data_IF_819062770680
#
_entry.id   IF_819062770680
#
_cell.length_a   1.000
_cell.length_b   1.000
_cell.length_c   1.000
_cell.angle_alpha   90.00
_cell.angle_beta   90.00
_cell.angle_gamma   90.00
#
_symmetry.space_group_name_H-M   'P 1'
#
loop_
_entity.id
_entity.type
_entity.pdbx_description
1 polymer ?
#
# COMPACT_ATOMS: atom_id res chain seq x y z
N UNK A 1 -13.45 -6.91 4.48
CA UNK A 1 -12.93 -7.89 5.14
C UNK A 1 -11.99 -7.60 6.38
N UNK A 2 -10.56 -8.09 5.72
CA UNK A 2 -9.18 -7.90 6.23
C UNK A 2 -8.79 -6.24 6.54
N UNK A 3 -9.38 -5.70 6.19
CA UNK A 3 -9.12 -4.10 6.98
C UNK A 3 -10.55 -3.39 8.40
N UNK A 4 -11.27 -4.21 8.17
CA UNK A 4 -11.87 -3.99 8.83
C UNK A 4 -11.87 -5.04 10.33
N UNK A 5 -11.03 -6.29 10.08
CA UNK A 5 -10.53 -7.00 11.15
C UNK A 5 -9.45 -6.65 11.90
N UNK A 6 -8.80 -5.70 11.11
CA UNK A 6 -7.12 -5.22 11.42
C UNK A 6 -7.86 -3.79 12.34
N UNK A 7 -8.95 -3.10 11.95
CA UNK A 7 -8.86 -2.13 12.44
C UNK A 7 -9.56 -2.44 13.53
N UNK A 8 -10.64 -3.67 14.11
CA UNK A 8 -11.21 -3.99 15.13
C UNK A 8 -9.76 -4.82 15.93
N UNK A 9 -8.51 -5.06 15.71
CA UNK A 9 -7.82 -5.91 16.65
C UNK A 9 -6.63 -5.04 17.29
N UNK A 10 -6.85 -3.35 17.07
CA UNK A 10 -5.98 -2.49 17.70
C UNK A 10 -4.58 -3.06 16.73
N UNK A 11 -4.33 -4.07 16.14
CA UNK A 11 -3.35 -3.73 15.04
C UNK A 11 -2.36 -1.80 14.71
N UNK A 12 -1.01 -2.28 13.91
CA UNK A 12 -0.62 -1.42 13.89
C UNK A 12 -0.90 -1.50 12.15
N UNK A 13 -1.15 -2.22 12.12
CA UNK A 13 -1.65 -2.27 10.16
C UNK A 13 -3.38 -1.59 10.31
N UNK A 14 -3.87 -1.15 11.38
CA UNK A 14 -4.70 -0.33 11.26
C UNK A 14 -4.52 1.31 10.98
N UNK A 15 -3.86 1.35 11.86
CA UNK A 15 -3.00 2.65 11.58
C UNK A 15 -2.15 3.39 10.24
N UNK A 16 -1.65 2.09 9.59
CA UNK A 16 -0.86 2.07 8.34
C UNK A 16 -1.85 2.41 7.23
N UNK A 17 -3.39 1.51 7.45
CA UNK A 17 -4.34 1.85 6.40
C UNK A 17 -4.48 3.31 6.59
N UNK A 18 -5.32 3.81 8.12
CA UNK A 18 -5.83 5.45 8.32
C UNK A 18 -4.32 6.34 7.73
N UNK A 19 -3.03 6.07 8.18
CA UNK A 19 -2.13 6.96 7.71
C UNK A 19 -1.82 6.86 6.05
N UNK A 20 -2.03 5.49 5.15
CA UNK A 20 -2.11 6.07 4.12
C UNK A 20 -3.02 6.51 3.89
N UNK A 21 -4.03 6.39 4.07
CA UNK A 21 -5.66 6.95 3.02
C UNK A 21 -4.88 8.31 3.65
N UNK A 22 -4.88 9.08 4.66
CA UNK A 22 -4.26 10.43 4.65
C UNK A 22 -3.78 11.26 3.86
N UNK A 23 -2.32 10.45 3.94
CA UNK A 23 -1.50 10.70 2.45
C UNK A 23 -1.63 10.84 1.32
N UNK A 24 -1.98 10.13 1.04
CA UNK A 24 -3.03 9.93 -0.71
C UNK A 24 -4.02 11.10 -0.83
N UNK A 25 -5.00 11.37 0.48
CA UNK A 25 -5.77 11.99 -0.12
C UNK A 25 -5.44 13.84 0.20
N UNK A 26 -4.34 13.79 1.42
CA UNK A 26 -3.33 14.93 1.30
C UNK A 26 -2.57 15.30 -0.18
N UNK A 27 -1.63 13.81 -0.85
CA UNK A 27 -1.62 13.94 -2.32
C UNK A 27 -2.23 14.66 -3.13
N UNK A 28 -3.42 14.02 -3.13
CA UNK A 28 -4.59 14.11 -3.79
C UNK A 28 -4.82 15.97 -3.98
N UNK A 29 -5.00 16.19 -2.71
CA UNK A 29 -5.28 17.59 -2.40
C UNK A 29 -4.13 18.43 -2.95
N UNK A 30 -3.03 17.99 -2.50
CA UNK A 30 -1.97 18.78 -3.21
C UNK A 30 -1.91 18.81 -5.00
N UNK A 31 -2.02 18.05 -5.03
CA UNK A 31 -2.12 18.03 -6.82
C UNK A 31 -3.22 18.56 -7.65
N UNK A 32 -4.42 19.71 -6.67
CA UNK A 32 -5.62 19.80 -7.03
C UNK A 32 -6.15 21.07 -6.49
N UNK A 33 -4.80 21.45 -5.95
CA UNK A 33 -4.60 22.86 -5.13
C UNK A 33 -4.78 24.21 -6.21
N UNK A 34 -5.07 25.15 -6.15
CA UNK A 34 -5.30 26.19 -7.17
C UNK A 34 -3.46 26.57 -7.28
N UNK A 35 -3.11 27.04 -8.56
CA UNK A 35 -1.63 27.47 -8.57
C UNK A 35 -1.03 28.47 -7.95
N UNK A 36 -0.04 28.14 -7.38
CA UNK A 36 0.49 28.84 -6.41
C UNK A 36 -0.05 29.19 -4.88
N UNK A 37 -0.93 28.17 -4.43
CA UNK A 37 -1.31 28.07 -3.09
C UNK A 37 -0.27 27.06 -2.31
N UNK A 38 -0.02 26.33 -2.67
CA UNK A 38 1.34 24.85 -1.46
C UNK A 38 2.31 25.90 -1.31
N UNK A 39 2.17 26.17 -0.10
CA UNK A 39 3.14 26.64 0.90
C UNK A 39 4.11 25.54 1.64
N UNK A 40 4.84 25.33 2.02
CA UNK A 40 6.15 25.14 2.89
C UNK A 40 5.42 24.04 3.71
N UNK A 41 4.09 25.03 4.50
CA UNK A 41 3.88 23.74 5.55
C UNK A 41 2.79 22.78 5.28
N UNK A 42 2.93 22.83 3.92
CA UNK A 42 1.83 21.92 3.36
C UNK A 42 2.79 20.14 3.05
N UNK A 43 4.18 21.16 2.45
CA UNK A 43 5.18 20.25 2.25
C UNK A 43 5.39 19.64 3.83
N UNK A 44 6.25 20.25 4.89
CA UNK A 44 5.59 19.61 6.12
C UNK A 44 4.37 18.71 6.84
N UNK A 45 3.71 19.26 6.90
CA UNK A 45 2.29 18.27 6.79
C UNK A 45 2.79 17.15 6.17
N UNK A 46 2.91 16.93 5.15
CA UNK A 46 2.85 15.75 3.98
C UNK A 46 3.89 14.99 4.69
N UNK A 47 5.22 15.44 4.99
CA UNK A 47 6.04 14.76 5.33
C UNK A 47 6.14 13.62 7.23
N UNK A 48 5.65 15.09 7.73
CA UNK A 48 4.88 13.89 8.98
C UNK A 48 3.88 13.48 8.93
N UNK A 49 3.42 13.27 8.05
CA UNK A 49 1.96 12.05 7.94
C UNK A 49 3.32 10.64 7.35
N UNK A 50 3.74 11.15 6.03
CA UNK A 50 4.71 10.18 5.73
C UNK A 50 5.53 9.18 6.68
N UNK A 51 6.25 10.42 7.28
CA UNK A 51 7.09 9.64 8.60
C UNK A 51 6.05 9.01 9.74
N UNK A 52 5.05 9.46 9.90
CA UNK A 52 4.16 8.72 10.77
C UNK A 52 3.99 7.44 10.51
N UNK A 53 3.62 7.28 8.87
CA UNK A 53 3.53 6.13 8.25
C UNK A 53 4.77 5.21 8.21
N UNK A 54 5.89 5.67 7.50
CA UNK A 54 6.78 4.76 7.63
C UNK A 54 7.31 4.14 8.81
N UNK A 55 6.87 5.02 9.87
CA UNK A 55 7.50 4.56 11.71
C UNK A 55 6.33 3.31 11.87
N UNK A 56 5.40 3.08 11.21
CA UNK A 56 4.94 1.81 11.45
C UNK A 56 5.24 0.82 10.78
N UNK A 57 6.09 1.52 9.13
CA UNK A 57 6.87 0.74 8.24
C UNK A 57 7.31 0.88 7.49
N UNK A 58 8.61 0.12 7.45
CA UNK A 58 9.76 1.67 6.33
C UNK A 58 10.10 1.92 5.10
N UNK A 59 8.92 0.50 4.48
CA UNK A 59 9.05 0.42 3.09
C UNK A 59 8.09 1.77 2.43
N UNK A 60 6.88 2.45 3.59
CA UNK A 60 5.79 2.99 3.24
C UNK A 60 6.57 4.50 3.71
N UNK A 61 8.03 4.75 3.68
CA UNK A 61 8.52 6.02 3.87
C UNK A 61 8.58 6.90 2.71
N UNK A 62 8.16 5.89 1.14
CA UNK A 62 8.81 6.31 0.25
C UNK A 62 7.62 6.53 -0.14
N UNK A 63 6.53 7.22 0.41
CA UNK A 63 5.20 8.01 0.14
C UNK A 63 5.92 9.68 0.15
N UNK A 64 6.69 9.98 0.74
CA UNK A 64 7.09 11.20 0.72
C UNK A 64 8.02 11.59 -0.50
N UNK A 65 8.11 10.54 -1.43
CA UNK A 65 8.92 10.56 -2.92
C UNK A 65 7.56 11.05 -3.96
N UNK A 66 6.27 10.93 -3.28
CA UNK A 66 4.90 11.85 -3.83
C UNK A 66 5.31 13.47 -3.82
N UNK A 67 6.05 13.85 -3.06
CA UNK A 67 6.30 15.37 -3.10
C UNK A 67 6.73 16.02 -4.55
N UNK A 68 7.69 15.05 -4.91
CA UNK A 68 8.24 15.20 -6.31
C UNK A 68 7.08 15.12 -7.58
N UNK A 69 6.52 14.51 -7.36
CA UNK A 69 5.00 14.56 -8.57
C UNK A 69 3.82 15.04 -8.29
N UNK A 70 4.40 16.16 -7.35
CA UNK A 70 2.67 16.97 -7.69
C UNK A 70 3.43 18.42 -8.53
N UNK A 71 2.26 18.37 -8.88
CA UNK A 71 2.98 19.31 -10.19
C UNK A 71 3.16 21.02 -10.00
N UNK A 72 4.28 21.48 -10.34
CA UNK A 72 5.08 22.37 -9.64
C UNK A 72 4.46 23.68 -9.96
N UNK A 73 3.00 23.01 -10.32
CA UNK A 73 2.23 25.37 -11.26
C UNK A 73 1.94 25.01 -9.81
N UNK A 74 1.56 24.44 -8.23
CA UNK A 74 0.98 24.39 -7.37
C UNK A 74 1.61 24.79 -6.41
N UNK A 75 2.86 24.99 -6.37
CA UNK A 75 3.67 25.41 -5.38
C UNK A 75 3.93 27.36 -5.61
N UNK A 76 3.62 27.73 -4.63
CA UNK A 76 3.61 29.38 -4.00
C UNK A 76 4.87 30.37 -5.05
N UNK A 77 6.29 29.21 -5.15
CA UNK A 77 7.15 29.62 -5.72
C UNK A 77 7.25 29.00 -6.92
N UNK A 78 8.84 29.02 -7.73
CA UNK A 78 8.77 28.45 -8.70
C UNK A 78 9.45 26.88 -7.84
N UNK A 79 9.70 26.21 -9.17
CA UNK A 79 10.31 24.68 -8.94
C UNK A 79 11.19 24.87 -8.41
N UNK A 80 12.37 25.66 -8.97
CA UNK A 80 13.88 25.65 -8.76
C UNK A 80 14.18 26.30 -6.92
N UNK A 81 13.23 27.08 -6.59
CA UNK A 81 13.19 27.33 -5.50
C UNK A 81 12.62 26.16 -4.11
N UNK A 82 11.77 25.76 -4.95
CA UNK A 82 10.98 24.70 -4.12
C UNK A 82 11.52 23.14 -4.07
N UNK A 83 12.59 22.94 -5.03
CA UNK A 83 12.97 21.89 -4.97
C UNK A 83 13.84 21.56 -3.78
N UNK A 84 14.72 21.95 -3.62
CA UNK A 84 15.87 22.18 -2.16
C UNK A 84 14.84 21.79 -1.11
N UNK A 85 13.87 22.71 -1.05
CA UNK A 85 13.04 21.93 0.04
C UNK A 85 12.20 20.41 0.37
N UNK A 86 11.94 20.05 -1.14
CA UNK A 86 11.16 19.09 -0.95
C UNK A 86 12.37 18.14 -1.27
N UNK A 87 13.43 18.00 -1.58
CA UNK A 87 15.00 17.36 -1.10
C UNK A 87 15.19 16.85 0.02
N UNK A 88 15.08 18.10 0.78
CA UNK A 88 15.97 18.15 2.10
C UNK A 88 14.36 17.44 3.35
N UNK A 89 12.96 17.53 2.90
CA UNK A 89 12.02 17.16 3.23
C UNK A 89 12.26 15.42 2.97
N UNK A 90 12.49 14.71 1.53
CA UNK A 90 12.92 13.81 1.77
C UNK A 90 14.18 13.16 2.41
N UNK A 91 14.87 13.87 2.57
CA UNK A 91 16.66 13.82 3.21
C UNK A 91 16.43 13.17 4.22
N UNK A 92 15.97 14.47 5.24
CA UNK A 92 14.72 14.50 6.77
C UNK A 92 14.21 12.69 7.07
N UNK A 93 12.90 12.59 6.27
CA UNK A 93 12.31 11.28 6.38
C UNK A 93 13.45 10.10 6.32
N UNK A 94 14.28 10.67 5.38
CA UNK A 94 15.00 8.86 4.96
C UNK A 94 16.06 9.23 6.26
N UNK A 95 16.80 9.77 6.88
CA UNK A 95 17.89 9.96 7.89
C UNK A 95 17.06 10.13 9.59
N UNK A 96 15.33 9.98 9.58
CA UNK A 96 14.68 9.33 10.86
C UNK A 96 14.91 7.67 10.35
N UNK A 97 14.20 7.39 9.11
CA UNK A 97 13.85 6.30 8.99
C UNK A 97 15.15 5.14 8.86
N UNK A 98 15.87 5.86 8.73
CA UNK A 98 17.87 4.68 8.83
C UNK A 98 17.50 4.84 10.38
N UNK A 99 17.81 5.88 11.64
CA UNK A 99 17.24 5.67 13.00
C UNK A 99 16.96 4.84 13.36
N UNK A 100 15.36 5.12 12.74
CA UNK A 100 13.99 3.93 13.23
C UNK A 100 14.90 2.60 13.17
N UNK A 101 15.17 2.21 11.61
CA UNK A 101 15.32 0.94 11.62
C UNK A 101 16.49 0.74 12.41
N UNK A 102 17.68 1.66 12.62
CA UNK A 102 18.92 1.08 13.66
C UNK A 102 18.41 1.09 14.92
N UNK A 103 17.30 1.76 15.05
CA UNK A 103 16.74 1.28 16.81
C UNK A 103 15.88 -0.16 17.08
N UNK A 104 15.05 -0.17 15.74
CA UNK A 104 14.19 -1.08 15.68
C UNK A 104 14.81 -2.45 15.43
N UNK A 105 15.56 -2.60 14.66
CA UNK A 105 16.18 -3.72 13.73
C UNK A 105 16.49 -4.82 15.00
N UNK A 106 17.32 -4.71 16.30
CA UNK A 106 17.82 -5.14 17.10
C UNK A 106 16.44 -5.73 17.97
N UNK A 107 15.67 -5.31 18.30
CA UNK A 107 14.31 -5.80 18.73
C UNK A 107 13.63 -7.31 18.28
N UNK A 108 14.18 -7.39 17.13
CA UNK A 108 13.88 -8.96 15.98
C UNK A 108 14.33 -9.95 16.73
N UNK A 109 15.72 -9.64 16.97
CA UNK A 109 16.36 -10.87 17.92
C UNK A 109 15.94 -11.31 18.83
N UNK A 110 14.99 -10.17 19.86
CA UNK A 110 14.26 -10.59 21.06
C UNK A 110 13.11 -11.34 20.61
N UNK A 111 12.35 -11.28 18.88
CA UNK A 111 11.34 -11.72 19.02
C UNK A 111 11.36 -13.34 18.88
N UNK A 112 10.03 -13.56 18.92
CA UNK A 112 9.72 -15.61 19.11
C UNK A 112 10.64 -16.17 17.60
N UNK A 113 10.61 -15.23 16.36
CA UNK A 113 11.22 -15.56 15.59
C UNK A 113 12.68 -16.07 15.24
N UNK A 114 13.44 -15.05 16.40
CA UNK A 114 14.61 -15.25 16.18
C UNK A 114 14.87 -16.68 17.35
N UNK A 115 13.97 -16.78 18.24
CA UNK A 115 14.17 -18.14 18.93
C UNK A 115 14.65 -19.50 18.30
N UNK A 116 14.00 -19.45 17.53
CA UNK A 116 13.61 -20.93 16.29
C UNK A 116 15.12 -20.75 15.27
N UNK A 117 16.38 -20.16 15.50
CA UNK A 117 17.25 -19.34 14.60
C UNK A 117 16.71 -19.63 13.49
N UNK A 118 15.21 -19.08 13.09
CA UNK A 118 15.21 -19.11 11.69
C UNK A 118 15.73 -17.94 10.74
N UNK A 119 15.90 -17.04 11.46
CA UNK A 119 16.25 -15.47 10.63
C UNK A 119 17.54 -15.45 11.05
N UNK A 120 18.45 -14.55 10.47
CA UNK A 120 19.27 -13.65 10.15
C UNK A 120 19.73 -12.86 9.06
N UNK A 121 18.85 -11.37 9.32
CA UNK A 121 19.01 -10.37 8.83
C UNK A 121 20.21 -9.77 7.87
N UNK A 122 21.04 -10.17 8.49
CA UNK A 122 22.47 -9.33 7.99
C UNK A 122 23.31 -10.91 6.90
N UNK A 123 23.03 -12.17 7.30
CA UNK A 123 23.50 -13.23 6.84
C UNK A 123 22.41 -13.17 5.51
N UNK A 124 21.08 -13.01 5.43
CA UNK A 124 20.46 -13.20 4.88
C UNK A 124 20.62 -12.19 3.42
N UNK A 125 20.94 -10.95 3.77
CA UNK A 125 21.51 -10.14 3.07
C UNK A 125 23.02 -10.18 2.08
N UNK A 126 23.52 -10.69 3.10
CA UNK A 126 24.91 -10.52 2.33
C UNK A 126 24.96 -12.37 1.26
N UNK A 127 24.33 -13.22 1.74
CA UNK A 127 23.61 -14.01 1.12
C UNK A 127 23.28 -13.67 -0.76
N UNK A 128 22.10 -12.45 -0.35
CA UNK A 128 21.54 -11.56 -1.72
C UNK A 128 22.68 -11.77 -2.69
N UNK A 129 23.49 -10.43 -1.85
CA UNK A 129 24.62 -9.49 -2.23
C UNK A 129 25.34 -10.43 -3.14
N UNK A 130 26.26 -11.65 -2.66
CA UNK A 130 27.14 -12.51 -3.11
C UNK A 130 26.58 -13.57 -3.86
N UNK A 131 25.23 -14.11 -4.31
CA UNK A 131 24.91 -14.74 -5.17
C UNK A 131 24.06 -13.85 -6.29
N UNK A 132 24.47 -13.60 -7.40
CA UNK A 132 23.33 -13.09 -8.67
C UNK A 132 22.45 -13.71 -8.79
N UNK A 133 22.22 -15.23 -8.93
CA UNK A 133 20.93 -15.73 -8.70
C UNK A 133 20.29 -15.75 -7.89
N UNK A 134 20.44 -15.44 -7.13
CA UNK A 134 19.59 -15.01 -5.66
C UNK A 134 18.49 -13.76 -5.96
N UNK A 135 19.46 -12.53 -6.30
CA UNK A 135 18.47 -11.46 -6.84
C UNK A 135 17.42 -12.11 -7.76
N UNK A 136 17.47 -13.00 -9.22
CA UNK A 136 16.85 -13.23 -10.05
C UNK A 136 15.86 -14.39 -9.59
N UNK A 137 15.91 -15.03 -8.51
CA UNK A 137 14.88 -16.15 -8.09
C UNK A 137 13.62 -15.28 -7.11
N UNK A 138 14.31 -14.33 -5.85
CA UNK A 138 14.06 -12.86 -5.66
C UNK A 138 12.84 -12.01 -6.71
N UNK A 139 13.30 -11.68 -7.82
CA UNK A 139 12.12 -11.41 -8.63
C UNK A 139 11.02 -11.88 -9.42
N UNK A 140 12.09 -12.97 -9.58
CA UNK A 140 10.78 -14.16 -9.75
C UNK A 140 9.80 -14.43 -8.82
N UNK A 141 10.39 -14.83 -7.56
CA UNK A 141 9.11 -14.69 -6.96
C UNK A 141 8.44 -13.78 -6.29
N UNK A 142 8.86 -12.67 -6.34
CA UNK A 142 7.61 -11.45 -5.66
C UNK A 142 7.11 -11.13 -7.53
N UNK A 143 7.21 -11.63 -8.81
CA UNK A 143 6.35 -11.39 -9.56
C UNK A 143 5.25 -12.21 -10.38
N UNK A 144 5.98 -13.67 -9.59
CA UNK A 144 5.07 -14.81 -10.39
C UNK A 144 4.60 -15.64 -9.16
N UNK A 145 5.27 -15.68 -8.24
CA UNK A 145 4.43 -16.20 -6.65
C UNK A 145 3.30 -15.49 -6.40
N UNK A 146 3.91 -14.35 -5.36
CA UNK A 146 3.47 -13.08 -4.73
C UNK A 146 2.39 -12.52 -4.95
N UNK A 147 2.41 -11.65 -6.58
CA UNK A 147 1.41 -11.28 -6.88
C UNK A 147 0.27 -12.12 -7.45
N UNK A 148 0.38 -13.12 -7.53
CA UNK A 148 -0.87 -14.15 -8.05
C UNK A 148 -1.27 -14.50 -6.56
N UNK A 149 -0.74 -14.80 -5.22
CA UNK A 149 -0.88 -14.85 -4.35
C UNK A 149 -1.90 -14.15 -3.10
N UNK A 150 -1.05 -12.41 -3.59
CA UNK A 150 -2.17 -11.41 -3.10
C UNK A 150 -3.26 -11.07 -3.72
N UNK A 151 -3.38 -11.09 -5.45
CA UNK A 151 -4.70 -11.08 -6.08
C UNK A 151 -5.73 -11.83 -5.38
N UNK A 152 -5.90 -13.50 -5.08
CA UNK A 152 -6.51 -14.35 -4.58
C UNK A 152 -6.51 -13.94 -2.78
N UNK A 153 -5.85 -13.29 -2.53
CA UNK A 153 -5.82 -12.78 -0.59
C UNK A 153 -6.08 -11.97 -0.29
N UNK A 154 -6.33 -10.87 -1.51
CA UNK A 154 -7.47 -9.83 -1.02
C UNK A 154 -9.02 -9.64 0.08
N UNK A 155 -9.10 -11.11 0.16
CA UNK A 155 -10.44 -10.65 0.69
C UNK A 155 -10.46 -12.14 1.40
N UNK A 156 -9.38 -13.01 1.70
CA UNK A 156 -8.91 -14.12 3.04
C UNK A 156 -8.90 -12.86 4.31
N UNK A 157 -9.83 -13.55 5.26
CA UNK A 157 -9.34 -12.62 6.27
C UNK A 157 -8.26 -12.94 6.63
N UNK A 158 -7.53 -13.86 7.21
CA UNK A 158 -6.31 -14.14 8.11
C UNK A 158 -5.07 -14.09 7.09
N UNK A 159 -5.28 -14.09 5.96
CA UNK A 159 -4.29 -13.82 4.81
C UNK A 159 -4.05 -15.09 3.97
N UNK A 160 -2.61 -14.64 3.07
CA UNK A 160 -2.51 -15.69 1.66
C UNK A 160 -1.90 -16.90 1.78
N UNK A 161 -1.60 -17.55 3.33
CA UNK A 161 -0.71 -18.48 3.22
C UNK A 161 -1.39 -19.70 4.25
N UNK A 162 -2.46 -19.38 5.06
CA UNK A 162 -3.07 -20.50 5.88
C UNK A 162 -4.02 -21.44 5.02
N UNK A 163 -2.96 -22.54 4.36
CA UNK A 163 -3.81 -23.51 3.32
C UNK A 163 -4.70 -25.17 4.11
N UNK A 164 -5.03 -24.70 5.55
CA UNK A 164 -5.76 -25.67 5.66
C UNK A 164 -6.71 -25.10 7.06
N UNK A 165 -6.70 -24.25 7.76
CA UNK A 165 -7.65 -23.78 8.43
C UNK A 165 -8.65 -22.57 8.49
N UNK A 166 -8.42 -21.88 7.65
CA UNK A 166 -8.74 -20.63 7.47
C UNK A 166 -8.48 -19.99 5.93
N UNK A 167 -8.24 -20.63 4.81
CA UNK A 167 -7.65 -20.02 3.63
C UNK A 167 -9.31 -19.75 2.85
N UNK A 168 -10.14 -19.00 3.35
CA UNK A 168 -11.27 -18.84 3.22
C UNK A 168 -11.06 -17.44 1.74
N UNK A 169 -11.08 -18.58 0.55
CA UNK A 169 -11.04 -17.75 -0.46
C UNK A 169 -12.54 -17.62 -1.37
N UNK A 170 -13.22 -16.31 -0.91
CA UNK A 170 -14.54 -15.83 -0.72
C UNK A 170 -14.49 -15.36 -2.19
N UNK A 171 -14.32 -15.99 -3.14
CA UNK A 171 -14.62 -15.38 -4.40
C UNK A 171 -15.35 -14.71 -5.37
N UNK A 172 -16.86 -14.84 -4.72
CA UNK A 172 -17.78 -13.87 -5.20
C UNK A 172 -17.68 -12.96 -4.09
N UNK A 173 -17.47 -12.68 -3.31
CA UNK A 173 -17.20 -11.38 -2.61
C UNK A 173 -16.11 -10.57 -3.13
N UNK A 174 -15.02 -11.17 -3.65
CA UNK A 174 -14.26 -10.40 -4.38
C UNK A 174 -14.51 -10.17 -5.79
N UNK A 175 -14.99 -11.35 -6.63
CA UNK A 175 -15.67 -10.63 -7.66
C UNK A 175 -16.65 -9.34 -7.87
N UNK A 176 -17.62 -8.94 -6.52
CA UNK A 176 -18.02 -8.23 -6.49
C UNK A 176 -17.80 -6.64 -6.11
N UNK A 177 -16.30 -6.97 -5.49
CA UNK A 177 -15.60 -5.79 -5.24
C UNK A 177 -14.94 -4.92 -6.33
N UNK A 178 -14.11 -5.77 -7.09
CA UNK A 178 -14.09 -5.86 -8.19
C UNK A 178 -14.28 -5.52 -9.63
N UNK A 179 -16.14 -5.79 -9.38
CA UNK A 179 -16.99 -5.25 -10.58
C UNK A 179 -17.57 -3.75 -9.61
N UNK A 180 -17.59 -3.50 -8.83
CA UNK A 180 -17.74 -2.03 -7.37
C UNK A 180 -16.30 -0.80 -8.20
N UNK A 181 -15.12 -1.43 -7.87
CA UNK A 181 -14.14 -0.65 -8.25
C UNK A 181 -13.80 -0.50 -9.57
N UNK A 182 -14.06 -2.04 -10.80
CA UNK A 182 -14.21 -1.45 -12.40
C UNK A 182 -15.34 -0.37 -12.71
N UNK A 183 -16.42 0.02 -12.00
CA UNK A 183 -17.63 0.87 -11.77
C UNK A 183 -16.92 1.85 -11.97
N UNK A 184 -16.59 2.10 -10.67
CA UNK A 184 -15.79 3.48 -10.12
C UNK A 184 -15.11 4.21 -11.07
N UNK A 185 -14.06 2.95 -11.44
CA UNK A 185 -12.40 3.60 -11.98
C UNK A 185 -13.34 4.33 -13.99
N UNK A 186 -14.25 3.48 -14.45
CA UNK A 186 -15.05 3.62 -15.60
C UNK A 186 -15.93 4.94 -15.59
N UNK A 187 -17.26 4.77 -14.84
CA UNK A 187 -18.10 5.35 -14.47
C UNK A 187 -18.15 6.66 -13.75
N UNK A 188 -17.24 7.19 -13.09
CA UNK A 188 -16.88 8.10 -12.14
C UNK A 188 -17.39 9.42 -13.10
N UNK A 189 -18.39 9.95 -12.80
CA UNK A 189 -19.09 11.18 -13.39
C UNK A 189 -17.86 12.59 -13.21
N UNK A 190 -17.14 12.47 -12.49
CA UNK A 190 -16.08 13.82 -12.03
C UNK A 190 -14.69 13.39 -13.58
N UNK A 191 -14.75 14.70 -13.94
CA UNK A 191 -13.06 14.68 -14.85
C UNK A 191 -12.18 14.83 -14.00
N UNK A 192 -11.86 13.88 -13.78
CA UNK A 192 -10.36 14.23 -12.65
C UNK A 192 -9.12 14.11 -13.99
N UNK A 193 -8.39 14.68 -14.35
CA UNK A 193 -7.02 14.30 -14.98
C UNK A 193 -5.74 14.85 -13.96
N UNK A 194 -5.28 14.04 -14.41
CA UNK A 194 -3.91 14.03 -13.62
C UNK A 194 -2.71 13.92 -14.31
N UNK A 195 -1.62 14.98 -14.53
CA UNK A 195 -0.84 14.71 -15.50
C UNK A 195 0.19 13.83 -15.25
N UNK A 196 0.67 13.27 -17.10
CA UNK A 196 1.69 12.01 -16.56
C UNK A 196 2.83 11.85 -15.87
N UNK A 197 3.44 13.15 -15.96
CA UNK A 197 4.11 13.06 -14.21
C UNK A 197 4.10 12.23 -13.02
N UNK A 198 2.45 12.78 -12.31
CA UNK A 198 1.83 12.78 -11.43
C UNK A 198 1.31 10.76 -11.79
N UNK A 199 1.24 10.44 -12.48
CA UNK A 199 0.54 9.06 -12.83
C UNK A 199 1.77 8.13 -12.33
N UNK A 200 2.87 8.28 -13.22
CA UNK A 200 4.45 7.52 -13.55
C UNK A 200 4.94 7.77 -12.36
N UNK A 201 5.00 8.79 -11.30
CA UNK A 201 5.53 9.14 -10.11
C UNK A 201 4.52 8.09 -9.14
N UNK A 202 3.24 8.07 -8.88
CA UNK A 202 2.28 7.30 -8.27
C UNK A 202 2.25 5.85 -8.57
N UNK A 203 2.73 5.14 -9.43
CA UNK A 203 3.29 4.19 -10.28
C UNK A 203 4.42 3.72 -9.60
N UNK A 204 5.47 4.87 -9.53
CA UNK A 204 6.82 4.68 -8.81
C UNK A 204 7.03 4.20 -7.62
N UNK A 205 5.96 5.12 -6.77
CA UNK A 205 6.45 4.55 -5.54
C UNK A 205 5.19 3.65 -5.10
N UNK A 206 4.02 3.10 -6.01
CA UNK A 206 3.45 1.55 -5.43
C UNK A 206 4.82 0.47 -5.74
N UNK A 207 5.70 0.88 -6.67
CA UNK A 207 6.85 -0.74 -7.19
C UNK A 207 7.61 -0.40 -6.02
N UNK A 208 8.46 0.92 -5.43
CA UNK A 208 9.45 0.88 -4.13
C UNK A 208 8.94 0.60 -3.50
N UNK A 209 7.63 0.69 -2.76
CA UNK A 209 6.91 0.16 -1.92
C UNK A 209 6.39 -1.33 -1.46
N UNK A 210 6.66 -1.36 -2.81
CA UNK A 210 6.12 -3.30 -3.22
C UNK A 210 7.28 -4.01 -2.74
N UNK A 211 8.16 -3.91 -3.73
CA UNK A 211 9.47 -4.26 -3.93
C UNK A 211 10.04 -3.94 -2.36
N UNK A 212 10.10 -3.33 -1.52
CA UNK A 212 10.87 -2.80 -0.56
C UNK A 212 10.25 -3.53 0.58
N UNK A 213 8.32 -3.83 0.47
CA UNK A 213 7.97 -4.54 1.52
C UNK A 213 8.48 -6.38 1.13
N UNK A 214 8.56 -6.58 -0.10
CA UNK A 214 9.01 -7.92 -0.15
C UNK A 214 10.08 -8.33 0.58
N UNK A 215 11.10 -6.95 0.04
CA UNK A 215 12.70 -7.41 0.64
C UNK A 215 12.70 -7.32 2.03
N UNK A 216 12.28 -6.31 2.58
CA UNK A 216 12.25 -6.22 4.17
C UNK A 216 11.58 -7.66 4.77
N UNK A 217 10.48 -8.48 3.68
CA UNK A 217 9.95 -9.43 4.30
C UNK A 217 11.07 -10.68 4.20
N UNK A 218 12.04 -10.59 2.93
CA UNK A 218 13.01 -11.63 2.79
C UNK A 218 14.12 -11.31 4.17
N UNK A 219 14.11 -10.21 4.65
CA UNK A 219 15.37 -10.05 5.19
C UNK A 219 14.74 -10.43 6.34
N UNK A 220 13.27 -10.56 6.86
CA UNK A 220 12.98 -10.80 8.44
C UNK A 220 12.13 -12.05 8.64
N UNK A 221 11.60 -12.56 7.68
CA UNK A 221 10.87 -14.15 7.92
C UNK A 221 11.22 -15.37 6.68
N UNK A 222 12.85 -14.93 6.12
CA UNK A 222 12.89 -16.08 5.31
C UNK A 222 14.66 -16.60 5.82
N UNK A 223 14.52 -17.79 6.22
CA UNK A 223 15.94 -18.41 6.45
C UNK A 223 16.30 -18.17 5.44
N UNK A 224 18.23 -18.23 5.92
CA UNK A 224 19.33 -17.77 4.63
C UNK A 224 19.30 -18.72 3.82
N UNK A 225 19.46 -18.26 2.80
CA UNK A 225 19.60 -18.73 1.28
C UNK A 225 17.84 -19.23 1.06
N UNK A 226 17.11 -19.22 1.46
CA UNK A 226 15.48 -19.14 1.00
C UNK A 226 14.71 -17.64 0.75
N UNK A 227 13.79 -18.01 0.04
CA UNK A 227 12.56 -16.97 -0.33
C UNK A 227 11.61 -17.08 -0.14
N UNK A 228 10.87 -17.32 1.15
CA UNK A 228 9.34 -17.75 1.73
C UNK A 228 9.66 -16.36 2.30
N UNK A 229 8.70 -15.81 1.90
CA UNK A 229 8.77 -14.34 2.12
C UNK A 229 7.01 -14.26 2.97
N UNK A 230 6.58 -15.27 3.44
CA UNK A 230 5.44 -14.81 4.15
C UNK A 230 4.90 -13.53 4.15
N UNK A 231 4.47 -13.44 2.94
CA UNK A 231 4.01 -12.12 2.52
C UNK A 231 2.28 -12.30 2.60
N UNK A 232 1.84 -10.98 3.44
CA UNK A 232 -0.07 -11.24 3.04
C UNK A 232 -0.50 -9.73 2.43
N UNK A 233 -1.33 -10.17 1.72
CA UNK A 233 -2.25 -8.87 0.73
C UNK A 233 -2.29 -8.05 1.80
N UNK A 234 -2.80 -7.99 3.20
CA UNK A 234 -3.10 -6.73 4.12
C UNK A 234 -2.01 -5.86 4.15
N UNK A 235 -0.69 -6.47 3.98
CA UNK A 235 0.20 -5.07 3.55
C UNK A 235 0.56 -3.95 2.62
N UNK A 236 -0.38 -4.59 1.25
CA UNK A 236 -0.78 -3.89 0.44
C UNK A 236 -1.83 -3.33 -0.16
N UNK A 237 -2.98 -3.18 1.11
CA UNK A 237 -4.19 -2.59 0.84
C UNK A 237 -3.76 -1.52 0.59
N UNK A 238 -3.45 -0.39 1.58
CA UNK A 238 -3.13 0.79 1.02
C UNK A 238 -2.53 1.83 -0.16
N UNK A 239 -2.21 0.69 -0.85
CA UNK A 239 -1.64 0.70 -2.31
C UNK A 239 -2.77 0.92 -3.48
N UNK A 240 -3.41 0.31 -3.12
CA UNK A 240 -4.72 -0.06 -3.80
C UNK A 240 -5.60 1.58 -4.31
N UNK A 241 -5.38 2.08 -2.96
CA UNK A 241 -5.85 3.60 -3.59
C UNK A 241 -5.00 3.98 -4.32
N UNK A 242 -4.07 4.44 -4.72
CA UNK A 242 -3.09 5.09 -5.70
C UNK A 242 -3.75 4.40 -6.96
N UNK A 243 -4.00 3.69 -7.28
CA UNK A 243 -4.21 2.88 -8.67
C UNK A 243 -5.63 3.83 -9.10
N UNK A 244 -6.42 4.31 -8.75
CA UNK A 244 -7.45 5.52 -9.55
C UNK A 244 -6.60 6.39 -9.91
N UNK A 245 -5.26 7.06 -9.70
CA UNK A 245 -4.16 7.83 -9.84
C UNK A 245 -3.45 7.55 -11.25
N UNK A 246 -3.14 6.40 -10.74
CA UNK A 246 -2.00 6.01 -11.95
C UNK A 246 -3.01 5.22 -13.45
N UNK A 247 -4.52 4.62 -13.11
CA UNK A 247 -5.24 4.06 -13.88
C UNK A 247 -6.40 5.07 -14.45
N UNK A 248 -6.25 5.83 -15.61
CA UNK A 248 -7.14 6.67 -16.33
C UNK A 248 -7.78 6.32 -17.48
N UNK A 249 -8.72 6.25 -17.54
CA UNK A 249 -9.35 5.33 -18.91
C UNK A 249 -10.18 7.17 -19.37
N UNK A 250 -10.38 6.78 -20.95
CA UNK A 250 -10.98 7.56 -21.51
C UNK A 250 -12.54 7.43 -20.98
N UNK A 251 -13.18 8.23 -20.62
CA UNK A 251 -14.54 7.86 -19.57
C UNK A 251 -15.63 7.65 -20.73
N UNK A 252 -16.35 7.31 -20.27
CA UNK A 252 -18.19 7.01 -20.71
C UNK A 252 -18.86 8.38 -20.24
N UNK A 253 -19.19 9.55 -20.61
CA UNK A 253 -20.18 10.25 -20.03
C UNK A 253 -21.27 9.70 -19.03
N UNK A 254 -21.74 9.77 -17.83
CA UNK A 254 -22.10 9.18 -16.65
C UNK A 254 -23.17 10.23 -15.63
N UNK A 255 -24.13 9.90 -16.30
CA UNK A 255 -24.86 11.48 -15.15
C UNK A 255 -24.69 10.66 -13.72
N UNK A 256 -24.19 11.67 -13.01
CA UNK A 256 -23.93 11.85 -11.30
C UNK A 256 -24.76 11.46 -10.58
N UNK A 257 -26.35 11.52 -10.74
CA UNK A 257 -27.50 11.08 -9.82
C UNK A 257 -27.59 9.41 -9.92
N UNK A 258 -27.59 9.00 -11.05
CA UNK A 258 -27.35 7.66 -11.71
C UNK A 258 -26.09 6.86 -11.15
N UNK A 259 -25.28 7.72 -11.01
CA UNK A 259 -24.15 7.02 -10.71
C UNK A 259 -23.95 6.81 -9.21
N UNK A 260 -24.75 7.76 -8.37
CA UNK A 260 -24.07 7.88 -7.11
C UNK A 260 -25.48 6.36 -6.64
N UNK A 261 -26.48 6.37 -7.32
CA UNK A 261 -27.66 4.94 -7.08
C UNK A 261 -27.23 4.31 -7.44
N UNK A 262 -26.11 3.68 -8.39
CA UNK A 262 -25.79 2.20 -8.87
C UNK A 262 -24.32 2.17 -7.76
N UNK A 263 -23.42 3.34 -7.80
CA UNK A 263 -22.34 2.47 -6.17
C UNK A 263 -22.97 2.52 -5.16
N UNK A 264 -24.16 3.36 -4.86
CA UNK A 264 -25.25 2.81 -3.88
C UNK A 264 -25.57 1.38 -3.96
N UNK A 265 -25.97 0.73 -4.78
CA UNK A 265 -26.42 -1.12 -5.09
C UNK A 265 -25.37 -1.75 -5.28
N UNK A 266 -24.43 -1.24 -5.37
CA UNK A 266 -23.03 -1.99 -5.52
C UNK A 266 -22.35 -1.99 -4.22
N UNK A 267 -22.42 -1.56 -3.14
CA UNK A 267 -21.93 -0.96 -1.58
C UNK A 267 -22.70 -2.00 -1.15
N UNK A 268 -24.37 -1.81 -1.26
CA UNK A 268 -25.10 -2.44 -0.26
C UNK A 268 -24.96 -4.20 -0.91
N UNK A 269 -25.01 -4.62 -2.36
CA UNK A 269 -24.79 -5.56 -2.49
C UNK A 269 -23.57 -6.52 -1.67
N UNK A 270 -22.18 -5.30 -1.96
CA UNK A 270 -20.98 -5.88 -1.36
C UNK A 270 -21.13 -6.32 0.02
N UNK A 271 -21.96 -5.31 0.64
CA UNK A 271 -22.05 -5.42 2.23
C UNK A 271 -22.81 -6.53 2.51
N UNK A 272 -24.34 -6.82 1.92
CA UNK A 272 -25.38 -7.99 1.78
C UNK A 272 -24.48 -9.48 2.01
N UNK A 273 -23.80 -9.50 0.28
CA UNK A 273 -22.84 -10.61 0.09
C UNK A 273 -21.86 -11.03 1.46
N UNK A 274 -20.96 -9.65 1.53
CA UNK A 274 -20.08 -9.74 2.67
C UNK A 274 -20.63 -10.62 4.48
N UNK A 275 -21.94 -9.85 4.61
CA UNK A 275 -22.62 -10.56 5.82
C UNK A 275 -22.65 -12.24 5.46
N UNK A 276 -24.12 -12.42 4.44
CA UNK A 276 -24.25 -13.34 4.31
C UNK A 276 -23.07 -14.74 4.32
N UNK A 277 -21.68 -14.27 3.41
CA UNK A 277 -21.15 -15.29 3.95
C UNK A 277 -20.24 -15.41 4.80
N UNK A 278 -20.07 -14.23 5.68
CA UNK A 278 -19.64 -14.18 7.08
C UNK A 278 -20.28 -15.10 7.56
N UNK A 279 -21.59 -14.91 7.96
CA UNK A 279 -22.69 -15.82 8.81
C UNK A 279 -23.03 -17.36 8.28
N UNK A 280 -22.59 -17.60 6.79
CA UNK A 280 -23.11 -19.08 6.23
C UNK A 280 -21.60 -19.78 7.09
N UNK A 281 -20.79 -18.96 6.90
CA UNK A 281 -19.46 -20.17 7.59
C UNK A 281 -19.08 -19.94 8.49
N UNK A 282 -18.88 -19.37 9.55
CA UNK A 282 -18.85 -18.96 10.79
C UNK A 282 -20.17 -19.29 11.96
N UNK A 283 -21.27 -18.95 11.71
CA UNK A 283 -22.23 -19.07 12.71
C UNK A 283 -23.12 -20.41 12.08
N UNK A 284 -23.05 -20.65 11.13
CA UNK A 284 -23.67 -22.04 10.59
C UNK A 284 -23.26 -23.87 10.78
N UNK A 285 -22.97 -23.53 11.79
CA UNK A 285 -22.67 -24.60 12.57
C UNK A 285 -23.60 -24.96 13.47
N UNK A 286 -24.93 -25.29 13.06
CA UNK A 286 -25.95 -26.29 13.96
C UNK A 286 -26.27 -27.19 12.85
#
# INVERSE_FOLDING_TARGET
>A
PISMYQASSSSIDCMIIGLSILSISYFIYMCRAQDNSLTIKNIAVFSIICLLLGLCKLPYLAFVILLLFVPSKKFEKDKKHNLPILLLSIAIVAVIGILWSKYSAPTLLHSWRSSHNLINSTMQFNHVIHHPSSISKFFYNIVFIEIPNMMTGVFSFFGAHQFHHYADRYHFITAILLIYLAFVLWAYPRNVKFELKTKLGSLFTVIVIYVGTCFIQLLTWASVGYFNLGISTRYFIPLFCLFPIVIWFKKIPFDAVKFDRYAMVFMIAFMAVFIISFATKYYWVI
#
